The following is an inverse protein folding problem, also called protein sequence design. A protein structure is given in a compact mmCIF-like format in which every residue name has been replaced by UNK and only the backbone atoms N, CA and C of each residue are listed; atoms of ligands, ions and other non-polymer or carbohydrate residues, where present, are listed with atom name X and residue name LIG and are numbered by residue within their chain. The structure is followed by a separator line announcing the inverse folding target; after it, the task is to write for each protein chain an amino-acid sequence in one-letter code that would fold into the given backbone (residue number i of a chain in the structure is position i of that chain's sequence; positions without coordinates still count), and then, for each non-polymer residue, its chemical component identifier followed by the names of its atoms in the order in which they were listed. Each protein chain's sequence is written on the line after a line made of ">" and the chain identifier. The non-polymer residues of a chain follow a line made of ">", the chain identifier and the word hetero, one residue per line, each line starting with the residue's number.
data_IF_927830287615
#
_entry.id   IF_927830287615
#
_cell.length_a   1.000
_cell.length_b   1.000
_cell.length_c   1.000
_cell.angle_alpha   90.00
_cell.angle_beta   90.00
_cell.angle_gamma   90.00
#
_symmetry.space_group_name_H-M   'P 1'
#
loop_
_entity.id
_entity.type
_entity.pdbx_description
1 polymer ?
#
# COMPACT_ATOMS: atom_id res chain seq x y z
N UNK A 1 8.51 -16.56 21.55
CA UNK A 1 7.25 -16.81 21.06
C UNK A 1 6.48 -17.89 20.74
N UNK A 2 5.37 -18.35 21.18
CA UNK A 2 4.88 -19.74 20.95
C UNK A 2 4.32 -19.44 18.96
N UNK A 3 4.32 -20.62 18.28
CA UNK A 3 3.74 -20.07 17.24
C UNK A 3 2.28 -19.53 17.25
N UNK A 4 1.40 -20.23 18.14
CA UNK A 4 -0.17 -20.11 18.32
C UNK A 4 -0.38 -18.31 18.77
N UNK A 5 0.61 -17.99 19.37
CA UNK A 5 0.82 -16.17 19.74
C UNK A 5 1.10 -15.43 18.70
N UNK A 6 2.09 -16.24 17.84
CA UNK A 6 2.75 -14.97 16.66
C UNK A 6 1.35 -14.92 15.60
N UNK A 7 0.72 -16.31 15.53
CA UNK A 7 -0.20 -16.14 14.66
C UNK A 7 -1.96 -15.22 15.36
N UNK A 8 -1.94 -15.28 15.98
CA UNK A 8 -3.26 -14.46 16.81
C UNK A 8 -2.65 -12.91 16.34
N UNK A 9 -1.33 -12.73 16.99
CA UNK A 9 -0.91 -11.00 16.90
C UNK A 9 -1.08 -10.65 15.35
N UNK A 10 -0.36 -11.45 14.22
CA UNK A 10 -0.34 -11.31 12.97
C UNK A 10 -1.60 -11.28 12.34
N UNK A 11 -2.45 -12.16 12.54
CA UNK A 11 -4.19 -12.06 11.92
C UNK A 11 -4.58 -10.83 12.44
N UNK A 12 -4.86 -9.93 13.82
CA UNK A 12 -5.28 -8.94 14.09
C UNK A 12 -4.42 -7.79 13.14
N UNK A 13 -3.66 -7.66 12.11
CA UNK A 13 -3.36 -6.98 11.17
C UNK A 13 -3.98 -7.36 9.74
N UNK A 14 -4.62 -7.92 9.60
CA UNK A 14 -5.08 -8.55 8.03
C UNK A 14 -5.93 -7.30 7.70
N UNK A 15 -7.09 -6.55 8.23
CA UNK A 15 -7.82 -5.46 7.76
C UNK A 15 -6.98 -4.47 7.11
N UNK A 16 -5.71 -3.21 7.80
CA UNK A 16 -4.81 -2.74 7.22
C UNK A 16 -4.07 -3.49 6.84
N UNK A 17 -3.70 -4.97 6.67
CA UNK A 17 -2.99 -5.19 4.90
C UNK A 17 -3.90 -5.32 4.18
N UNK A 18 -4.82 -5.84 4.14
CA UNK A 18 -5.85 -5.82 3.36
C UNK A 18 -6.16 -4.26 2.27
N UNK A 19 -6.37 -3.57 3.26
CA UNK A 19 -6.39 -2.41 2.44
C UNK A 19 -5.23 -1.66 2.19
N UNK A 20 -4.19 -1.62 2.52
CA UNK A 20 -3.12 -1.34 1.98
C UNK A 20 -2.84 -2.07 0.90
N UNK A 21 -2.99 -3.50 0.62
CA UNK A 21 -2.67 -4.27 -0.54
C UNK A 21 -3.80 -3.48 -2.02
N UNK A 22 -5.11 -3.18 -1.55
CA UNK A 22 -5.92 -2.65 -2.19
C UNK A 22 -5.40 -1.61 -2.86
N UNK A 23 -4.81 -0.44 -2.09
CA UNK A 23 -4.25 0.29 -2.83
C UNK A 23 -2.64 -0.02 -3.53
N UNK A 24 -2.13 -0.98 -3.63
CA UNK A 24 -0.93 -1.36 -4.27
C UNK A 24 -1.73 -2.24 -5.15
N UNK A 25 -2.16 -3.05 -5.35
CA UNK A 25 -2.92 -3.69 -6.54
C UNK A 25 -3.74 -3.19 -7.44
N UNK A 26 -4.51 -2.42 -6.44
CA UNK A 26 -6.35 -2.17 -7.34
C UNK A 26 -6.85 -2.58 -7.56
N UNK A 27 -6.71 -3.95 -7.57
CA UNK A 27 -7.80 -5.20 -7.90
C UNK A 27 -8.03 -5.89 -6.52
N UNK A 28 -9.31 -6.19 -6.16
CA UNK A 28 -9.82 -6.48 -5.25
C UNK A 28 -8.88 -8.37 -5.36
N UNK A 29 -9.38 -8.76 -6.69
CA UNK A 29 -8.66 -10.12 -6.48
C UNK A 29 -7.02 -10.30 -5.96
N UNK A 30 -6.20 -9.80 -6.81
CA UNK A 30 -5.13 -9.36 -6.56
C UNK A 30 -4.99 -8.88 -5.17
N UNK A 31 -5.20 -8.34 -4.53
CA UNK A 31 -5.29 -7.74 -3.17
C UNK A 31 -5.34 -9.38 -2.38
N UNK A 32 -6.12 -9.62 -2.31
CA UNK A 32 -6.61 -10.82 -1.79
C UNK A 32 -5.50 -12.38 -1.97
N UNK A 33 -4.94 -11.90 -3.03
CA UNK A 33 -3.93 -12.65 -3.42
C UNK A 33 -1.87 -12.16 -2.63
N UNK A 34 -2.45 -11.20 -2.57
CA UNK A 34 -1.08 -10.46 -2.14
C UNK A 34 -1.27 -10.64 -0.22
N UNK A 35 -2.38 -10.43 0.22
CA UNK A 35 -2.55 -10.55 1.63
C UNK A 35 -2.24 -11.96 1.90
N UNK A 36 -2.65 -13.01 0.92
CA UNK A 36 -2.93 -14.44 1.39
C UNK A 36 -0.93 -14.78 1.52
N UNK A 37 -0.44 -14.43 0.09
CA UNK A 37 1.15 -14.99 -0.03
C UNK A 37 1.92 -14.07 1.02
N UNK A 38 1.61 -12.63 1.72
CA UNK A 38 2.16 -12.08 2.75
C UNK A 38 1.90 -12.84 3.93
N UNK A 39 1.01 -13.44 4.23
CA UNK A 39 0.65 -14.51 5.43
C UNK A 39 1.43 -15.80 5.40
N UNK A 40 1.31 -16.53 4.15
CA UNK A 40 2.30 -17.43 4.40
C UNK A 40 3.78 -17.32 4.14
N UNK A 41 4.10 -16.30 3.66
CA UNK A 41 5.71 -15.82 4.03
C UNK A 41 5.63 -15.10 5.41
N UNK A 42 5.13 -14.63 6.10
CA UNK A 42 5.42 -14.53 7.57
C UNK A 42 5.03 -15.58 8.39
N UNK A 43 4.33 -16.60 8.03
CA UNK A 43 4.40 -17.60 9.05
C UNK A 43 5.55 -18.73 9.00
N UNK A 44 6.04 -18.59 7.23
CA UNK A 44 7.15 -19.55 7.12
C UNK A 44 8.63 -19.06 7.75
N UNK A 45 8.94 -17.57 8.02
CA UNK A 45 9.43 -17.15 8.35
C UNK A 45 9.50 -16.20 9.89
N UNK A 46 8.92 -17.01 10.31
CA UNK A 46 8.31 -16.15 11.36
C UNK A 46 9.46 -16.28 12.66
N UNK A 47 10.37 -17.21 12.43
CA UNK A 47 11.91 -17.51 13.42
C UNK A 47 12.71 -16.36 12.91
N UNK A 48 12.37 -15.41 12.06
CA UNK A 48 13.25 -14.46 11.69
C UNK A 48 12.91 -13.00 11.91
N UNK A 49 11.53 -13.17 12.40
CA UNK A 49 11.22 -11.78 13.55
C UNK A 49 11.88 -12.13 14.70
N UNK A 50 11.79 -10.34 15.17
CA UNK A 50 12.61 -10.42 16.36
C UNK A 50 11.86 -9.97 17.54
N UNK A 51 11.62 -10.77 18.59
CA UNK A 51 10.68 -10.60 19.37
C UNK A 51 11.24 -8.91 20.03
N UNK A 52 10.12 -8.52 20.43
CA UNK A 52 9.87 -6.87 20.90
C UNK A 52 10.27 -5.50 20.09
N UNK A 53 9.96 -6.25 18.80
CA UNK A 53 10.18 -5.31 17.32
C UNK A 53 8.53 -5.13 16.85
N UNK A 54 8.01 -4.11 16.00
CA UNK A 54 6.87 -4.02 16.12
C UNK A 54 6.43 -5.23 14.56
N UNK A 55 5.49 -5.73 14.99
CA UNK A 55 5.23 -7.27 14.01
C UNK A 55 4.03 -6.37 12.53
N UNK A 56 3.90 -5.43 13.30
CA UNK A 56 2.85 -4.83 12.06
C UNK A 56 3.32 -4.02 11.19
N UNK A 57 4.95 -3.37 11.23
CA UNK A 57 5.79 -3.04 10.35
C UNK A 57 6.27 -3.98 9.53
N UNK A 58 6.92 -4.90 10.24
CA UNK A 58 7.40 -6.57 9.72
C UNK A 58 6.42 -7.39 8.61
N UNK A 59 5.32 -7.20 8.94
CA UNK A 59 4.33 -7.65 8.16
C UNK A 59 4.18 -6.64 6.99
N UNK A 60 4.15 -4.85 6.96
CA UNK A 60 3.83 -4.42 5.78
C UNK A 60 5.26 -4.45 4.88
N UNK A 61 6.38 -4.62 5.64
CA UNK A 61 7.72 -4.68 4.90
C UNK A 61 7.25 -6.04 3.37
N UNK A 62 7.04 -7.47 4.31
CA UNK A 62 6.86 -8.45 3.96
C UNK A 62 5.71 -7.89 2.41
N UNK A 63 4.70 -7.45 2.76
CA UNK A 63 3.79 -7.24 1.87
C UNK A 63 4.17 -6.25 0.47
N UNK A 64 4.90 -5.58 1.28
CA UNK A 64 5.78 -4.53 -0.12
C UNK A 64 6.74 -5.48 -0.95
N UNK A 65 7.38 -5.85 -0.19
CA UNK A 65 8.39 -6.80 -0.55
C UNK A 65 7.64 -7.95 -1.55
N UNK A 66 7.13 -8.65 -0.74
CA UNK A 66 5.89 -9.16 -2.05
C UNK A 66 5.16 -8.94 -3.36
N UNK A 67 4.58 -7.60 -3.23
CA UNK A 67 4.52 -6.52 -4.26
C UNK A 67 5.24 -6.46 -5.36
N UNK A 68 6.46 -5.70 -5.06
CA UNK A 68 7.29 -5.39 -5.75
C UNK A 68 8.34 -6.58 -6.56
N UNK A 69 8.08 -7.85 -6.11
CA UNK A 69 8.27 -9.26 -6.63
C UNK A 69 7.69 -9.45 -7.75
N UNK A 70 6.21 -9.50 -7.47
CA UNK A 70 5.45 -9.91 -8.64
C UNK A 70 5.05 -8.35 -9.75
N UNK A 71 5.00 -7.48 -9.21
CA UNK A 71 5.24 -6.61 -10.18
C UNK A 71 6.34 -6.68 -11.19
N UNK A 72 7.29 -6.90 -10.65
CA UNK A 72 8.29 -6.55 -11.68
C UNK A 72 8.34 -8.43 -12.41
N UNK A 73 7.94 -9.21 -11.81
CA UNK A 73 7.88 -10.36 -12.69
C UNK A 73 6.73 -10.34 -13.80
N UNK A 74 5.38 -9.37 -13.69
CA UNK A 74 4.57 -9.26 -14.86
C UNK A 74 5.10 -7.93 -15.16
N UNK A 75 5.89 -7.38 -15.48
CA UNK A 75 6.69 -6.78 -15.99
C UNK A 75 7.56 -7.12 -17.28
N UNK A 76 7.60 -8.49 -16.79
CA UNK A 76 8.36 -8.85 -17.54
C UNK A 76 7.72 -10.36 -18.54
N UNK A 77 6.70 -10.69 -18.29
CA UNK A 77 5.73 -10.82 -18.67
C UNK A 77 5.08 -10.13 -19.70
N UNK A 78 4.80 -9.24 -19.71
CA UNK A 78 3.70 -8.22 -20.22
C UNK A 78 4.85 -7.00 -21.05
N UNK A 79 4.48 -6.89 -22.59
CA UNK A 79 5.11 -5.90 -22.95
C UNK A 79 5.01 -4.67 -22.82
N UNK A 80 5.88 -3.81 -22.19
CA UNK A 80 5.97 -3.05 -21.94
C UNK A 80 5.46 -1.99 -22.25
N UNK A 81 3.93 -1.42 -22.03
CA UNK A 81 3.78 -0.24 -22.39
C UNK A 81 4.80 1.28 -22.68
N UNK A 82 4.59 1.38 -24.47
CA UNK A 82 5.70 2.16 -25.01
C UNK A 82 6.21 3.37 -23.84
N UNK A 83 5.94 3.77 -22.79
CA UNK A 83 6.24 4.92 -21.81
C UNK A 83 6.31 4.31 -20.30
N UNK A 84 6.51 3.36 -19.98
CA UNK A 84 6.56 2.81 -18.89
C UNK A 84 5.91 2.96 -17.61
N UNK A 85 4.71 4.25 -18.15
CA UNK A 85 4.08 4.25 -17.15
C UNK A 85 2.34 3.38 -16.92
N UNK A 86 2.21 2.80 -16.03
CA UNK A 86 0.83 1.99 -15.50
C UNK A 86 -0.33 3.06 -16.39
N UNK A 87 -1.01 2.24 -17.37
CA UNK A 87 -2.42 3.34 -17.52
C UNK A 87 -3.21 3.28 -15.74
N UNK A 88 -2.96 4.43 -15.25
CA UNK A 88 -3.42 5.10 -13.91
C UNK A 88 -5.07 5.49 -14.58
N UNK A 89 -5.39 5.93 -15.67
CA UNK A 89 -6.60 5.75 -16.21
C UNK A 89 -7.49 4.60 -16.40
N UNK A 90 -6.99 3.52 -16.26
CA UNK A 90 -7.82 2.41 -16.57
C UNK A 90 -8.64 2.36 -15.46
N UNK A 91 -10.00 2.10 -15.51
CA UNK A 91 -11.27 1.96 -15.00
C UNK A 91 -10.68 1.37 -13.41
N UNK A 92 -10.75 1.65 -12.00
CA UNK A 92 -10.65 1.18 -10.77
C UNK A 92 -12.25 0.38 -11.17
N UNK A 93 -12.44 -0.79 -10.42
CA UNK A 93 -13.47 -1.41 -10.07
C UNK A 93 -14.39 -0.57 -9.10
N UNK A 94 -15.62 -0.18 -9.58
CA UNK A 94 -16.86 0.64 -9.13
C UNK A 94 -17.67 -0.37 -8.91
N UNK A 95 -17.10 -1.30 -8.18
CA UNK A 95 -18.10 -2.69 -7.49
C UNK A 95 -17.93 -2.36 -5.91
N UNK A 96 -17.83 -0.79 -5.83
CA UNK A 96 -18.32 -0.38 -4.40
C UNK A 96 -19.51 -0.52 -3.65
N UNK A 97 -20.17 -1.33 -2.94
CA UNK A 97 -21.51 -0.96 -2.46
C UNK A 97 -22.05 0.27 -2.63
N UNK A 98 -23.17 0.43 -2.79
CA UNK A 98 -23.82 1.88 -2.96
C UNK A 98 -23.88 2.50 -1.02
N UNK A 99 -23.00 3.33 -0.87
CA UNK A 99 -23.18 4.33 -0.06
C UNK A 99 -23.36 5.69 -0.19
N UNK A 100 -24.00 6.40 0.98
CA UNK A 100 -24.56 7.68 0.31
C UNK A 100 -23.58 8.79 -0.18
N UNK A 101 -24.04 9.65 -1.01
CA UNK A 101 -23.38 9.44 -2.34
C UNK A 101 -22.82 10.99 -2.15
N UNK A 102 -22.29 11.86 -0.84
CA UNK A 102 -21.79 12.94 -1.04
C UNK A 102 -20.29 12.50 -0.09
N UNK A 103 -20.37 12.14 1.00
CA UNK A 103 -19.13 11.27 1.42
C UNK A 103 -18.56 9.94 0.47
N UNK A 104 -18.95 9.54 -0.71
CA UNK A 104 -18.12 8.63 -1.66
C UNK A 104 -17.79 9.29 -2.67
N UNK A 105 -18.37 10.64 -2.79
CA UNK A 105 -17.61 11.13 -3.99
C UNK A 105 -16.24 11.90 -3.61
N UNK A 106 -16.15 12.53 -2.27
CA UNK A 106 -14.93 12.84 -1.92
C UNK A 106 -14.03 11.68 -1.62
N UNK A 107 -14.36 10.61 -1.33
CA UNK A 107 -13.51 9.75 -1.18
C UNK A 107 -12.87 9.30 -2.59
N UNK A 108 -14.18 8.99 -3.36
CA UNK A 108 -13.93 8.39 -4.80
C UNK A 108 -12.60 9.69 -5.15
N UNK A 109 -12.74 10.82 -5.31
CA UNK A 109 -12.03 11.23 -5.85
C UNK A 109 -10.27 11.60 -5.17
N UNK A 110 -10.37 11.27 -3.67
CA UNK A 110 -8.93 11.16 -2.58
C UNK A 110 -8.62 9.54 -3.54
N UNK A 111 -9.53 8.87 -3.37
CA UNK A 111 -8.58 7.21 -4.04
C UNK A 111 -8.19 7.60 -5.42
N UNK A 112 -8.63 8.50 -6.71
CA UNK A 112 -8.17 8.36 -7.63
C UNK A 112 -6.93 9.31 -7.55
N UNK A 113 -6.92 9.76 -6.57
CA UNK A 113 -5.69 11.33 -6.89
C UNK A 113 -4.90 10.36 -5.97
N UNK A 114 -4.75 9.65 -5.16
CA UNK A 114 -3.76 8.93 -4.48
C UNK A 114 -3.17 7.54 -5.62
N UNK A 115 -4.02 7.26 -6.50
CA UNK A 115 -3.64 6.16 -7.78
C UNK A 115 -2.78 7.47 -8.87
N UNK A 116 -3.30 8.35 -8.51
CA UNK A 116 -2.14 9.20 -9.54
C UNK A 116 -0.49 9.18 -9.38
N UNK A 117 -0.67 9.06 -7.73
CA UNK A 117 0.95 9.30 -7.20
C UNK A 117 1.77 8.14 -7.56
N UNK A 118 3.14 8.37 -8.01
CA UNK A 118 4.13 7.10 -8.18
C UNK A 118 4.08 6.51 -6.86
N UNK A 119 4.05 5.09 -6.71
CA UNK A 119 4.20 4.25 -6.14
C UNK A 119 4.93 4.27 -4.95
N UNK A 120 5.79 4.96 -5.01
CA UNK A 120 7.05 5.48 -3.92
C UNK A 120 5.61 6.44 -2.72
N UNK A 121 5.38 7.72 -3.26
CA UNK A 121 4.67 8.79 -2.61
C UNK A 121 3.56 8.16 -1.86
N UNK A 122 2.70 7.66 -2.77
CA UNK A 122 1.62 6.70 -2.31
C UNK A 122 1.93 5.38 -0.97
N UNK A 123 2.59 5.33 -0.92
CA UNK A 123 3.25 4.11 0.23
C UNK A 123 3.64 5.02 1.30
N UNK A 124 4.52 5.70 0.92
CA UNK A 124 4.88 6.62 2.22
C UNK A 124 3.28 7.45 2.94
N UNK A 125 3.10 7.82 2.43
CA UNK A 125 1.66 8.44 2.44
C UNK A 125 1.05 7.40 3.54
N UNK A 126 -0.05 6.40 3.04
CA UNK A 126 -0.22 5.23 3.20
C UNK A 126 0.03 5.26 5.03
N UNK A 127 1.46 4.44 4.76
CA UNK A 127 2.17 4.05 6.18
C UNK A 127 2.11 5.46 7.13
N UNK A 128 2.61 6.54 7.11
CA UNK A 128 2.73 7.30 7.67
C UNK A 128 2.03 7.82 8.26
N UNK A 129 0.75 8.49 7.10
CA UNK A 129 -0.62 8.94 7.49
C UNK A 129 -2.33 8.42 7.82
N UNK A 130 -2.31 7.18 6.88
CA UNK A 130 -3.18 6.32 7.70
C UNK A 130 -2.95 5.35 8.51
N UNK A 131 -1.62 4.73 8.06
CA UNK A 131 -1.36 4.04 9.11
C UNK A 131 -1.05 3.95 10.60
N UNK A 132 -0.01 5.57 10.47
CA UNK A 132 0.17 6.20 11.54
C UNK A 132 1.47 5.42 12.38
N UNK A 133 2.56 4.59 10.68
CA UNK A 133 3.44 4.68 11.58
C UNK A 133 4.79 5.08 11.60
N UNK A 134 5.41 5.20 12.61
CA UNK A 134 6.94 6.22 12.90
C UNK A 134 7.87 6.25 12.17
N UNK A 135 7.86 7.08 11.65
CA UNK A 135 8.76 7.50 10.20
C UNK A 135 10.61 6.83 10.01
N UNK A 136 10.96 6.22 10.84
CA UNK A 136 11.76 5.25 11.28
C UNK A 136 11.25 3.86 11.08
N UNK A 137 10.37 3.42 10.98
CA UNK A 137 9.07 1.64 10.70
C UNK A 137 8.59 2.05 9.41
N UNK A 138 8.61 3.40 8.36
CA UNK A 138 8.00 3.64 7.10
C UNK A 138 9.90 3.07 6.50
N UNK A 139 10.76 3.90 6.83
CA UNK A 139 12.00 4.37 6.14
C UNK A 139 11.92 2.64 6.04
N UNK A 140 12.46 2.07 7.35
CA UNK A 140 12.59 0.46 7.13
C UNK A 140 12.15 -0.50 5.93
N UNK A 141 10.20 -0.11 5.93
CA UNK A 141 10.05 -0.92 4.98
C UNK A 141 10.04 -0.49 3.88
N UNK A 142 10.54 0.69 3.26
CA UNK A 142 11.08 1.58 1.93
C UNK A 142 12.41 1.40 1.70
N UNK A 143 13.10 1.07 2.49
CA UNK A 143 14.62 0.61 2.21
C UNK A 143 15.28 1.93 1.74
N UNK A 144 14.55 2.93 2.85
CA UNK A 144 15.23 3.88 2.77
C UNK A 144 15.93 4.82 3.78
N UNK A 145 16.56 5.99 3.57
CA UNK A 145 16.96 7.02 4.72
C UNK A 145 15.85 8.03 5.38
N UNK A 146 15.15 7.69 6.61
CA UNK A 146 13.89 9.04 7.12
C UNK A 146 14.26 9.87 6.57
N UNK A 147 15.36 10.94 6.42
CA UNK A 147 15.12 12.15 5.54
C UNK A 147 14.90 11.90 3.88
N UNK A 148 14.78 11.10 3.01
CA UNK A 148 14.25 10.45 2.57
C UNK A 148 12.63 10.33 2.50
N UNK A 149 12.35 9.83 3.17
CA UNK A 149 10.72 9.12 3.76
C UNK A 149 9.95 11.08 4.17
N UNK A 150 10.96 11.73 4.98
CA UNK A 150 10.17 12.83 4.98
C UNK A 150 10.19 13.90 3.45
N UNK A 151 11.08 13.77 2.73
CA UNK A 151 10.67 14.48 1.48
C UNK A 151 9.70 13.84 0.47
N UNK A 152 9.64 12.63 0.31
CA UNK A 152 8.37 11.82 -0.78
C UNK A 152 7.05 12.25 0.31
N UNK A 153 7.22 12.30 1.65
CA UNK A 153 5.93 12.62 2.01
C UNK A 153 5.09 13.86 1.46
N UNK A 154 6.30 14.74 2.28
CA UNK A 154 6.19 16.40 1.75
C UNK A 154 6.02 16.13 0.23
N UNK A 155 6.21 16.01 -0.88
CA UNK A 155 6.08 15.83 -2.44
C UNK A 155 5.25 14.90 -2.35
N UNK A 156 4.23 13.98 -2.23
CA UNK A 156 3.48 13.24 -1.77
C UNK A 156 1.98 14.07 -1.68
N UNK A 157 2.17 15.12 -0.67
CA UNK A 157 1.25 15.93 -0.50
C UNK A 157 1.08 16.80 -1.30
N UNK A 158 2.07 17.55 -1.35
CA UNK A 158 2.09 18.78 -2.62
C UNK A 158 1.20 18.12 -4.07
N UNK A 159 1.76 17.10 -4.76
CA UNK A 159 0.69 16.30 -5.77
C UNK A 159 -0.37 16.24 -5.35
N UNK A 160 -0.76 15.38 -4.25
CA UNK A 160 -2.37 15.35 -4.08
C UNK A 160 -3.02 16.62 -3.74
N UNK A 161 -2.55 17.97 -3.22
CA UNK A 161 -2.98 19.21 -3.23
C UNK A 161 -3.57 19.64 -4.46
N UNK A 162 -2.53 19.12 -5.37
CA UNK A 162 -2.52 19.36 -6.81
C UNK A 162 -3.78 18.64 -7.32
N UNK A 163 -3.59 17.60 -7.26
CA UNK A 163 -4.81 16.72 -8.04
C UNK A 163 -6.28 17.21 -7.56
N UNK A 164 -6.16 17.41 -6.09
CA UNK A 164 -7.78 17.54 -5.35
C UNK A 164 -7.89 18.87 -5.84
N UNK A 165 -7.18 19.87 -6.06
CA UNK A 165 -7.82 20.89 -6.79
C UNK A 165 -8.32 20.95 -8.21
N UNK A 166 -7.78 20.32 -9.04
CA UNK A 166 -8.79 19.81 -10.33
C UNK A 166 -9.85 19.06 -10.26
N UNK A 167 -10.08 18.43 -8.65
CA UNK A 167 -11.73 18.15 -8.67
C UNK A 167 -12.43 19.44 -8.30
N UNK A 168 -11.73 20.34 -7.59
CA UNK A 168 -12.60 21.10 -6.70
C UNK A 168 -13.88 22.33 -7.78
N UNK A 169 -12.94 22.37 -9.35
CA UNK A 169 -12.91 23.28 -10.02
C UNK A 169 -14.08 23.10 -10.82
N UNK A 170 -14.56 21.24 -10.99
CA UNK A 170 -15.47 21.42 -11.58
C UNK A 170 -17.25 21.59 -10.77
#
# INVERSE_FOLDING_TARGET
>A
MADGEFQRDALQHINALYNFAVYLTRKPPDAEDLVQETYLRAFRFSHRFAPGTHLRAWMFQIMRNTFLTFYRLRERESPIAEDGVPDWDAPMFHDAPDQDSVASEAHTDLERAMHHLPEEFRTVLLLAEVEGMPLEEVARIMACPVGTVKSRIFRAKERLRGLLRDYDVK
#
